data_IF_203724395388
#
_entry.id   IF_203724395388
#
_cell.length_a   1.000
_cell.length_b   1.000
_cell.length_c   1.000
_cell.angle_alpha   90.00
_cell.angle_beta   90.00
_cell.angle_gamma   90.00
#
_symmetry.space_group_name_H-M   'P 1'
#
loop_
_entity.id
_entity.type
_entity.pdbx_description
1 polymer ?
#
# COMPACT_ATOMS: atom_id res chain seq x y z
N UNK A 1 13.28 20.90 -35.76
CA UNK A 1 12.07 20.04 -35.54
C UNK A 1 12.94 19.14 -34.12
N UNK A 2 12.01 19.61 -33.16
CA UNK A 2 12.51 19.29 -31.64
C UNK A 2 11.72 18.18 -31.72
N UNK A 3 12.07 16.80 -31.31
CA UNK A 3 11.37 15.98 -30.56
C UNK A 3 10.38 15.92 -29.27
N UNK A 4 9.45 15.66 -29.14
CA UNK A 4 8.67 16.39 -28.23
C UNK A 4 9.29 15.29 -27.09
N UNK A 5 9.69 15.26 -26.04
CA UNK A 5 10.20 14.57 -24.67
C UNK A 5 9.34 13.60 -24.46
N UNK A 6 9.56 12.41 -24.23
CA UNK A 6 8.66 11.43 -24.14
C UNK A 6 8.45 11.68 -22.94
N UNK A 7 7.02 12.30 -22.65
CA UNK A 7 6.87 12.45 -21.05
C UNK A 7 6.50 10.91 -20.04
N UNK A 8 7.78 10.37 -19.56
CA UNK A 8 7.42 8.77 -18.86
C UNK A 8 5.79 9.18 -18.10
N UNK A 9 4.74 8.28 -18.62
CA UNK A 9 4.30 8.57 -17.69
C UNK A 9 4.27 8.18 -16.51
N UNK A 10 3.57 8.54 -15.04
CA UNK A 10 3.51 8.83 -13.60
C UNK A 10 3.75 6.75 -13.18
N UNK A 11 4.75 6.73 -12.87
CA UNK A 11 5.00 5.31 -11.72
C UNK A 11 3.28 4.92 -11.12
N UNK A 12 3.51 3.70 -10.63
CA UNK A 12 1.88 3.36 -10.01
C UNK A 12 2.05 3.58 -8.51
N UNK A 13 1.29 3.88 -8.02
CA UNK A 13 1.30 3.91 -6.04
C UNK A 13 1.76 2.80 -5.62
N UNK A 14 1.90 2.91 -4.34
CA UNK A 14 1.90 1.63 -3.43
C UNK A 14 1.21 2.19 -2.41
N UNK A 15 0.29 2.11 -1.91
CA UNK A 15 -0.83 2.67 -1.17
C UNK A 15 -0.16 1.27 0.65
N UNK A 16 0.49 1.73 1.44
CA UNK A 16 1.65 0.69 2.61
C UNK A 16 0.35 0.99 3.36
N UNK A 17 -0.18 -0.07 4.26
CA UNK A 17 -0.40 -0.14 5.62
C UNK A 17 0.82 -0.54 6.29
N UNK A 18 0.40 -0.32 7.91
CA UNK A 18 1.31 -0.56 8.86
C UNK A 18 1.21 -1.89 9.77
N UNK A 19 -0.48 -2.03 10.03
CA UNK A 19 -0.33 -3.18 11.31
C UNK A 19 -0.88 -4.11 10.36
N UNK A 20 0.16 -4.86 10.66
CA UNK A 20 -0.35 -6.63 9.79
C UNK A 20 0.71 -6.23 8.43
N UNK A 21 0.97 -5.71 7.62
CA UNK A 21 1.52 -5.80 6.42
C UNK A 21 3.16 -5.58 6.75
N UNK A 22 3.39 -4.56 8.08
CA UNK A 22 5.18 -4.34 8.28
C UNK A 22 5.23 -4.40 10.06
N UNK A 23 4.26 -4.67 11.00
CA UNK A 23 3.84 -4.86 12.04
C UNK A 23 3.22 -6.27 12.22
N UNK A 24 3.69 -7.40 11.82
CA UNK A 24 2.53 -8.73 12.42
C UNK A 24 2.07 -9.16 13.57
N UNK A 25 0.98 -9.21 13.97
CA UNK A 25 0.42 -9.37 15.04
C UNK A 25 -1.28 -10.46 15.14
N UNK A 26 -1.78 -10.78 15.46
CA UNK A 26 -2.66 -11.96 16.48
C UNK A 26 -2.30 -13.22 16.17
N UNK A 27 -0.76 -13.62 15.37
CA UNK A 27 -0.68 -15.14 15.40
C UNK A 27 -0.96 -16.00 16.98
N UNK A 28 -0.94 -17.35 16.47
CA UNK A 28 -1.39 -17.75 17.66
C UNK A 28 -0.04 -18.42 18.46
N UNK A 29 0.38 -18.85 19.90
CA UNK A 29 1.66 -19.84 20.57
C UNK A 29 1.70 -21.10 19.89
N UNK A 30 1.08 -21.56 19.17
CA UNK A 30 1.30 -22.70 18.54
C UNK A 30 1.65 -22.16 16.67
N UNK A 31 1.28 -20.97 16.62
CA UNK A 31 1.82 -20.67 15.23
C UNK A 31 3.43 -20.07 15.50
N UNK A 32 3.64 -19.36 16.80
CA UNK A 32 4.69 -18.87 16.78
C UNK A 32 5.05 -19.08 18.08
N UNK A 33 5.59 -20.28 18.40
CA UNK A 33 6.32 -20.28 20.25
C UNK A 33 7.14 -20.03 20.39
N UNK A 34 8.19 -19.25 19.77
CA UNK A 34 9.23 -18.37 20.18
C UNK A 34 8.59 -16.59 20.11
N UNK A 35 7.46 -16.83 19.65
CA UNK A 35 6.50 -15.30 20.07
C UNK A 35 7.05 -14.73 18.21
N UNK A 36 6.53 -13.13 18.33
CA UNK A 36 7.70 -12.24 17.00
C UNK A 36 8.89 -12.30 16.88
N UNK A 37 9.56 -12.28 15.68
CA UNK A 37 10.58 -11.97 15.39
C UNK A 37 10.87 -10.38 16.24
N UNK A 38 12.47 -10.05 16.83
CA UNK A 38 12.17 -8.23 16.76
C UNK A 38 13.87 -8.15 17.01
N UNK A 39 13.96 -6.69 15.92
CA UNK A 39 15.04 -6.14 15.18
C UNK A 39 15.57 -5.24 15.42
N UNK A 40 15.39 -4.86 17.01
CA UNK A 40 15.83 -3.97 17.61
C UNK A 40 16.41 -4.03 18.89
N UNK A 41 17.74 -3.33 19.27
CA UNK A 41 18.52 -3.14 20.33
C UNK A 41 17.91 -2.08 21.68
N UNK A 42 17.32 -1.10 21.08
CA UNK A 42 16.53 -0.72 21.96
C UNK A 42 15.00 -0.69 22.77
N UNK A 43 15.01 -0.73 24.14
CA UNK A 43 13.60 -0.18 24.65
C UNK A 43 12.61 0.02 23.99
N UNK A 44 12.48 -0.06 22.95
CA UNK A 44 10.89 1.16 22.52
C UNK A 44 10.37 1.30 23.39
N UNK A 45 9.61 2.63 23.85
CA UNK A 45 8.17 3.09 24.47
C UNK A 45 7.16 1.84 23.95
N UNK A 46 7.07 2.06 22.98
CA UNK A 46 6.28 0.48 21.89
C UNK A 46 6.98 -0.80 21.21
N UNK A 47 6.02 -1.70 22.11
CA UNK A 47 7.25 -2.88 22.14
C UNK A 47 6.80 -3.47 20.52
N UNK A 48 5.88 -2.96 19.69
CA UNK A 48 5.17 -3.56 18.24
C UNK A 48 6.62 -2.70 17.68
N UNK A 49 7.36 -1.79 17.36
CA UNK A 49 8.26 -1.34 16.91
C UNK A 49 9.40 -1.96 16.32
N UNK A 50 9.26 -2.95 17.76
CA UNK A 50 10.56 -4.13 17.62
C UNK A 50 10.29 -4.99 16.89
N UNK A 51 9.10 -5.26 16.17
CA UNK A 51 9.08 -6.14 15.07
C UNK A 51 9.11 -5.75 13.92
N UNK A 52 9.38 -4.52 13.52
CA UNK A 52 9.60 -3.92 12.33
C UNK A 52 11.16 -4.49 11.70
N UNK A 53 10.91 -5.61 10.55
CA UNK A 53 12.04 -6.31 9.83
C UNK A 53 13.01 -5.01 8.93
N UNK A 54 14.03 -4.20 9.32
CA UNK A 54 14.53 -4.04 8.64
C UNK A 54 14.83 -4.12 7.31
N UNK A 55 14.72 -5.59 6.84
CA UNK A 55 15.02 -6.26 5.29
C UNK A 55 13.93 -5.55 4.59
N UNK A 56 12.70 -5.09 5.35
CA UNK A 56 11.70 -4.44 4.19
C UNK A 56 11.18 -3.76 3.56
N UNK A 57 12.15 -2.44 4.40
CA UNK A 57 12.36 -1.20 3.32
C UNK A 57 13.47 -1.27 1.83
N UNK A 58 14.40 -1.87 2.14
CA UNK A 58 15.24 -2.19 0.86
C UNK A 58 14.20 -2.71 -0.19
N UNK A 59 13.63 -3.94 0.38
CA UNK A 59 12.19 -4.69 -0.40
C UNK A 59 11.50 -3.71 -0.95
N UNK A 60 10.78 -2.54 -0.16
CA UNK A 60 9.96 -1.82 -1.23
C UNK A 60 10.67 -0.81 -1.73
N UNK A 61 11.43 -0.73 -1.58
CA UNK A 61 12.14 0.44 -2.47
C UNK A 61 12.84 0.01 -4.24
N UNK A 62 12.83 -1.58 -4.29
CA UNK A 62 13.47 -1.87 -4.77
C UNK A 62 11.97 -2.22 -5.54
N UNK A 63 10.75 -1.96 -5.57
CA UNK A 63 9.61 -2.03 -6.45
C UNK A 63 9.70 -0.83 -7.17
N UNK A 64 8.69 -0.86 -8.53
CA UNK A 64 8.86 0.04 -9.43
C UNK A 64 7.62 0.87 -9.52
N UNK A 65 7.63 1.49 -7.97
CA UNK A 65 6.56 2.34 -7.71
C UNK A 65 6.77 3.29 -7.26
N UNK A 66 5.86 4.43 -6.76
CA UNK A 66 5.93 5.63 -5.58
C UNK A 66 5.26 4.93 -4.61
N UNK A 67 6.04 5.04 -3.18
CA UNK A 67 5.19 4.57 -2.20
C UNK A 67 4.61 5.55 -1.00
N UNK A 68 3.05 5.08 -0.72
CA UNK A 68 2.11 6.23 0.03
C UNK A 68 2.37 5.63 1.26
N UNK A 69 1.91 6.13 2.35
CA UNK A 69 1.57 5.85 3.58
C UNK A 69 -0.53 5.59 3.39
N UNK A 70 -0.74 4.47 3.69
CA UNK A 70 -1.83 4.75 3.82
C UNK A 70 -2.57 3.58 5.31
N UNK A 71 -2.11 4.33 6.17
CA UNK A 71 -2.30 4.00 7.66
C UNK A 71 -2.97 4.91 8.77
N UNK A 72 -3.35 4.61 9.58
CA UNK A 72 -4.08 4.90 10.91
C UNK A 72 -2.75 5.91 11.75
N UNK A 73 -1.39 5.00 11.79
CA UNK A 73 -0.32 6.47 11.86
C UNK A 73 -0.30 7.61 11.32
N UNK A 74 -0.90 7.47 10.09
CA UNK A 74 -0.55 9.25 9.10
C UNK A 74 0.74 9.90 9.31
N UNK A 75 0.87 10.60 9.69
CA UNK A 75 2.14 11.60 9.52
C UNK A 75 3.44 10.45 10.43
N UNK A 76 2.64 9.86 11.84
CA UNK A 76 3.76 9.43 12.60
C UNK A 76 4.35 8.57 12.21
N UNK A 77 3.94 7.60 10.94
CA UNK A 77 4.53 6.57 10.53
C UNK A 77 5.97 6.87 10.14
N UNK A 78 5.90 8.36 9.20
CA UNK A 78 7.49 9.12 9.08
C UNK A 78 8.43 9.02 10.22
N UNK A 79 7.70 9.33 11.49
CA UNK A 79 8.80 9.51 12.57
C UNK A 79 9.05 8.25 13.05
N UNK A 80 8.37 7.21 12.93
CA UNK A 80 8.44 6.13 13.99
C UNK A 80 8.99 5.10 13.21
N UNK A 81 7.96 4.64 11.86
CA UNK A 81 8.45 3.33 11.27
C UNK A 81 9.12 3.87 10.07
N UNK A 82 9.36 4.10 9.36
CA UNK A 82 10.06 4.85 8.25
C UNK A 82 11.86 4.73 8.41
N UNK A 83 12.51 5.59 9.99
CA UNK A 83 13.64 5.51 10.15
C UNK A 83 14.03 3.96 10.58
N UNK A 84 13.30 2.90 11.08
CA UNK A 84 13.39 1.64 11.48
C UNK A 84 13.75 0.55 10.36
N UNK A 85 12.95 0.94 9.32
CA UNK A 85 12.97 -0.23 7.98
C UNK A 85 13.95 0.81 6.87
N UNK A 86 14.55 2.18 7.30
CA UNK A 86 15.13 2.52 6.18
C UNK A 86 14.13 3.20 4.89
N UNK A 87 13.08 3.84 5.42
CA UNK A 87 12.31 4.37 4.36
C UNK A 87 12.89 5.77 4.28
N UNK A 88 12.87 6.20 3.24
CA UNK A 88 12.67 8.17 3.27
C UNK A 88 11.52 8.14 3.81
N UNK A 89 10.70 9.71 3.68
CA UNK A 89 9.76 9.92 3.94
C UNK A 89 8.43 9.87 2.37
N UNK A 90 7.79 9.26 3.44
CA UNK A 90 6.87 9.02 2.19
C UNK A 90 5.77 10.07 2.33
N UNK A 91 4.74 10.45 1.29
CA UNK A 91 3.73 11.13 1.44
C UNK A 91 2.62 10.40 1.86
N UNK A 92 1.83 11.12 2.71
CA UNK A 92 0.68 10.03 3.54
C UNK A 92 -0.91 10.67 2.84
N UNK A 93 -1.60 9.86 2.84
CA UNK A 93 -3.11 9.60 2.54
C UNK A 93 -3.56 10.69 2.99
N UNK A 94 -4.19 11.28 2.73
CA UNK A 94 -4.87 12.56 3.64
C UNK A 94 -6.81 11.30 3.98
N UNK A 95 -6.84 11.10 5.05
CA UNK A 95 -8.36 10.58 5.34
C UNK A 95 -9.71 11.35 5.41
N UNK A 96 -10.68 11.13 4.77
CA UNK A 96 -11.93 12.42 4.95
C UNK A 96 -12.60 11.90 6.53
N UNK A 97 -13.00 12.76 7.27
CA UNK A 97 -13.77 13.13 8.09
C UNK A 97 -14.57 11.52 7.70
N UNK A 98 -15.26 10.89 8.85
CA UNK A 98 -15.74 10.18 9.27
C UNK A 98 -17.48 9.98 8.53
N UNK A 99 -17.45 9.88 7.29
CA UNK A 99 -18.67 9.47 6.72
C UNK A 99 -19.84 8.72 6.89
N UNK A 100 -21.02 8.93 7.53
CA UNK A 100 -22.31 8.03 7.25
C UNK A 100 -22.31 7.09 6.50
N UNK A 101 -21.61 7.70 5.35
CA UNK A 101 -22.30 6.54 4.05
C UNK A 101 -21.60 5.55 4.17
N UNK A 102 -20.22 5.80 4.31
CA UNK A 102 -19.04 4.30 4.61
C UNK A 102 -19.96 3.25 5.30
N UNK A 103 -20.70 3.06 5.86
CA UNK A 103 -21.52 1.98 6.65
C UNK A 103 -22.58 1.33 5.69
N UNK A 104 -22.77 2.60 4.49
CA UNK A 104 -23.82 1.34 3.25
C UNK A 104 -23.17 1.10 2.05
N UNK A 105 -22.05 0.92 1.96
CA UNK A 105 -21.27 0.44 1.00
C UNK A 105 -20.42 -0.94 2.06
N UNK A 106 -20.56 -1.61 2.06
CA UNK A 106 -19.76 -3.08 2.60
C UNK A 106 -18.24 -2.88 1.98
N UNK A 107 -17.76 -1.73 2.43
CA UNK A 107 -16.61 -1.59 1.97
C UNK A 107 -15.49 -1.09 2.91
N UNK A 108 -14.37 -1.59 3.12
CA UNK A 108 -13.55 -1.16 3.90
C UNK A 108 -13.57 0.53 4.18
N UNK A 109 -13.08 1.62 4.44
CA UNK A 109 -13.29 3.39 4.95
C UNK A 109 -12.25 3.87 4.47
N UNK A 110 -11.18 3.24 4.19
CA UNK A 110 -9.62 3.46 3.15
C UNK A 110 -10.08 3.61 1.60
N UNK A 111 -11.41 2.48 1.20
CA UNK A 111 -11.04 2.06 -0.20
C UNK A 111 -11.60 3.49 -0.80
N UNK A 112 -12.19 4.25 -0.69
CA UNK A 112 -12.81 5.58 -1.82
C UNK A 112 -11.82 6.64 -1.46
N UNK A 113 -11.20 6.73 -0.32
CA UNK A 113 -10.48 7.65 -0.49
C UNK A 113 -8.92 7.35 -1.43
N UNK A 114 -8.63 6.51 -1.17
CA UNK A 114 -7.83 5.50 -1.59
C UNK A 114 -7.80 5.58 -3.47
N UNK A 115 -8.91 5.47 -3.90
CA UNK A 115 -9.03 5.46 -5.03
C UNK A 115 -9.39 6.79 -5.73
N UNK A 116 -9.77 8.08 -5.10
CA UNK A 116 -9.77 9.56 -5.08
C UNK A 116 -8.41 10.09 -5.14
N UNK A 117 -7.42 8.92 -4.21
CA UNK A 117 -5.87 9.79 -3.77
C UNK A 117 -5.35 9.39 -5.70
N UNK A 118 -5.41 8.06 -6.13
CA UNK A 118 -5.33 7.96 -7.13
C UNK A 118 -5.26 8.40 -8.25
N UNK A 119 -6.60 9.19 -8.22
CA UNK A 119 -6.86 9.75 -9.15
C UNK A 119 -7.14 9.01 -10.55
N UNK A 120 -7.42 8.24 -10.44
CA UNK A 120 -6.98 7.14 -12.26
C UNK A 120 -5.66 5.97 -12.49
N UNK A 121 -4.62 7.15 -11.50
CA UNK A 121 -3.35 6.01 -11.83
C UNK A 121 -3.56 4.57 -11.24
N UNK A 122 -2.57 3.78 -12.29
CA UNK A 122 -2.58 2.41 -11.53
C UNK A 122 -1.78 2.57 -9.69
N UNK A 123 -2.37 1.54 -9.38
CA UNK A 123 -2.18 2.01 -7.80
C UNK A 123 -2.00 -0.19 -7.22
N UNK A 124 -1.27 -0.35 -6.37
CA UNK A 124 -1.12 -1.39 -5.33
C UNK A 124 -1.48 -1.13 -3.97
N UNK A 125 -2.70 -1.14 -3.17
CA UNK A 125 -3.16 -1.68 -1.78
C UNK A 125 -2.84 -2.53 -1.05
N UNK A 126 -1.85 -2.52 -0.38
CA UNK A 126 -1.17 -3.54 1.06
C UNK A 126 -1.41 -3.40 2.19
N UNK A 127 -2.53 -3.98 2.91
CA UNK A 127 -3.17 -3.90 4.11
C UNK A 127 -4.06 -5.15 4.40
N UNK A 128 -4.35 -5.42 5.68
CA UNK A 128 -4.31 -6.66 6.03
C UNK A 128 -6.28 -7.10 6.02
N UNK A 129 -6.61 -5.79 6.42
CA UNK A 129 -8.30 -5.52 6.04
C UNK A 129 -9.06 -5.79 5.07
N UNK A 130 -8.16 -5.99 4.00
CA UNK A 130 -8.30 -5.72 2.78
C UNK A 130 -10.16 -7.03 2.40
N UNK A 131 -11.17 -6.94 2.11
CA UNK A 131 -12.40 -7.47 1.87
C UNK A 131 -12.71 -7.78 0.42
N UNK A 132 -13.33 -9.01 -0.09
CA UNK A 132 -13.88 -9.16 -1.17
C UNK A 132 -14.95 -8.27 -2.01
N UNK A 133 -15.19 -7.42 -1.03
CA UNK A 133 -16.14 -6.05 -1.33
C UNK A 133 -15.62 -4.79 -1.70
N UNK A 134 -14.22 -4.88 -1.24
CA UNK A 134 -13.21 -3.79 -1.67
C UNK A 134 -12.94 -4.04 -2.93
N UNK A 135 -12.56 -5.32 -3.36
CA UNK A 135 -11.91 -5.70 -4.41
C UNK A 135 -12.89 -5.81 -5.92
N UNK A 136 -14.20 -6.14 -5.52
CA UNK A 136 -15.20 -5.76 -5.97
C UNK A 136 -15.82 -4.22 -6.60
N UNK A 137 -15.47 -3.20 -5.57
CA UNK A 137 -16.06 -1.80 -5.87
C UNK A 137 -14.99 -1.15 -6.40
N UNK A 138 -13.68 -1.44 -6.11
CA UNK A 138 -12.83 -0.76 -6.91
C UNK A 138 -12.60 -1.27 -8.12
N UNK A 139 -13.04 -2.40 -8.85
CA UNK A 139 -12.61 -3.19 -10.47
C UNK A 139 -13.90 -2.21 -11.03
N UNK A 140 -15.14 -1.40 -9.97
CA UNK A 140 -16.20 -0.56 -10.61
C UNK A 140 -15.71 0.29 -10.65
N UNK A 141 -14.87 0.81 -10.01
CA UNK A 141 -15.06 2.27 -9.63
C UNK A 141 -13.79 3.07 -10.17
N UNK A 142 -13.07 2.50 -9.72
CA UNK A 142 -11.33 2.97 -10.53
C UNK A 142 -10.63 2.92 -11.84
N UNK A 143 -11.02 3.51 -12.95
CA UNK A 143 -10.43 3.10 -14.09
C UNK A 143 -9.13 3.11 -14.31
N UNK A 144 -8.36 2.92 -13.58
CA UNK A 144 -6.71 2.68 -13.93
C UNK A 144 -6.77 1.18 -13.75
N UNK A 145 -5.60 0.13 -13.28
CA UNK A 145 -5.24 -0.92 -12.93
C UNK A 145 -5.13 -0.74 -11.45
N UNK A 146 -5.90 -1.76 -10.62
CA UNK A 146 -5.74 -1.68 -9.14
C UNK A 146 -5.18 -3.18 -8.91
N UNK A 147 -4.47 -3.49 -7.72
CA UNK A 147 -4.06 -4.56 -7.13
C UNK A 147 -4.53 -4.61 -5.66
N UNK A 148 -5.35 -5.12 -5.62
CA UNK A 148 -5.81 -5.12 -3.25
C UNK A 148 -4.99 -6.49 -3.13
N UNK A 149 -3.81 -6.23 -2.26
CA UNK A 149 -2.57 -7.53 -1.90
C UNK A 149 -2.88 -7.52 -0.72
N UNK A 150 -3.73 -7.78 -0.36
CA UNK A 150 -4.30 -8.72 1.08
C UNK A 150 -3.14 -9.48 2.59
N UNK A 151 -2.84 -8.83 3.24
CA UNK A 151 -1.72 -9.54 3.49
C UNK A 151 -2.37 -10.23 4.90
N UNK A 152 -1.62 -11.16 5.42
CA UNK A 152 -1.96 -12.29 6.53
C UNK A 152 -1.06 -11.19 7.42
N UNK A 153 -2.11 -10.87 8.26
CA UNK A 153 -1.30 -10.11 9.82
C UNK A 153 -0.56 -10.80 10.93
N UNK A 154 -0.72 -12.00 10.83
CA UNK A 154 0.37 -12.68 11.33
C UNK A 154 1.44 -13.09 11.40
N UNK A 155 1.79 -12.92 9.51
CA UNK A 155 3.23 -13.23 9.39
C UNK A 155 4.17 -11.62 8.58
N UNK A 156 3.09 -10.92 8.23
CA UNK A 156 2.98 -9.31 7.53
C UNK A 156 3.67 -9.54 6.02
N UNK A 157 4.34 -8.78 5.32
CA UNK A 157 4.76 -8.82 4.25
C UNK A 157 5.93 -9.89 3.94
N UNK A 158 6.28 -10.98 3.53
CA UNK A 158 7.13 -11.86 2.94
C UNK A 158 7.34 -11.89 1.81
N UNK A 159 8.23 -13.01 1.29
CA UNK A 159 9.21 -13.17 0.00
C UNK A 159 8.16 -13.29 -1.31
N UNK A 160 7.16 -14.09 -0.77
CA UNK A 160 6.02 -14.47 -2.10
C UNK A 160 5.17 -13.28 -2.17
N UNK A 161 4.60 -12.26 -1.18
CA UNK A 161 4.12 -11.21 -1.65
C UNK A 161 4.62 -10.32 -2.33
N UNK A 162 6.49 -10.07 -2.10
CA UNK A 162 6.91 -9.17 -2.94
C UNK A 162 7.08 -9.64 -4.08
N UNK A 163 7.34 -10.82 -4.49
CA UNK A 163 7.50 -11.71 -5.68
C UNK A 163 5.80 -11.04 -6.62
N UNK A 164 4.53 -11.25 -6.01
CA UNK A 164 3.50 -10.71 -6.52
C UNK A 164 3.14 -9.41 -6.77
N UNK A 165 3.77 -8.47 -5.68
CA UNK A 165 4.03 -7.20 -6.11
C UNK A 165 4.83 -6.73 -7.15
N UNK A 166 5.88 -7.19 -6.96
CA UNK A 166 6.97 -6.95 -8.44
C UNK A 166 6.19 -7.07 -9.86
N UNK A 167 5.73 -8.82 -9.96
CA UNK A 167 5.17 -9.43 -10.93
C UNK A 167 3.79 -8.78 -11.59
N UNK A 168 3.02 -7.68 -10.61
CA UNK A 168 1.93 -6.88 -11.22
C UNK A 168 2.76 -5.59 -11.53
N UNK A 169 3.62 -4.76 -10.56
CA UNK A 169 3.88 -3.72 -10.96
C UNK A 169 4.87 -3.46 -12.40
N UNK A 170 5.40 -4.54 -13.12
CA UNK A 170 6.57 -4.36 -13.81
C UNK A 170 5.42 -5.03 -15.15
N UNK A 171 3.79 -5.69 -14.96
CA UNK A 171 3.19 -5.82 -16.03
C UNK A 171 2.68 -4.60 -17.42
N UNK A 172 2.54 -4.89 -18.32
CA UNK A 172 1.92 -3.66 -19.31
C UNK A 172 0.93 -3.08 -18.59
N UNK A 173 1.46 -1.40 -19.27
CA UNK A 173 0.61 -0.41 -18.98
C UNK A 173 -0.49 -0.72 -19.76
N UNK A 174 -1.40 -0.65 -19.53
CA UNK A 174 -2.54 -0.50 -20.79
C UNK A 174 -2.63 0.78 -21.69
N UNK A 175 -2.92 0.52 -22.90
CA UNK A 175 -2.36 1.25 -23.95
C UNK A 175 -3.18 2.71 -23.60
N UNK A 176 -2.90 3.67 -23.68
CA UNK A 176 -3.25 5.32 -23.94
C UNK A 176 -4.49 5.25 -24.26
N UNK A 177 -5.79 5.03 -24.29
CA UNK A 177 -6.96 5.60 -25.11
C UNK A 177 -7.13 6.94 -25.58
N UNK A 178 -7.06 7.35 -26.99
CA UNK A 178 -7.03 8.68 -27.33
C UNK A 178 -8.28 9.03 -27.12
N UNK A 179 -8.88 10.13 -26.25
CA UNK A 179 -10.03 11.21 -26.19
C UNK A 179 -10.85 10.70 -27.63
N UNK A 180 -12.07 10.83 -28.03
CA UNK A 180 -12.53 11.17 -29.31
C UNK A 180 -12.19 12.30 -30.02
N UNK A 181 -11.64 12.63 -30.69
CA UNK A 181 -11.81 14.34 -31.07
C UNK A 181 -13.52 14.62 -31.35
N UNK A 182 -13.48 16.05 -30.86
CA UNK A 182 -14.54 16.71 -30.98
C UNK A 182 -14.75 17.05 -32.47
N UNK A 183 -15.66 16.28 -33.45
CA UNK A 183 -16.01 17.13 -34.74
C UNK A 183 -16.48 18.18 -34.83
N UNK A 184 -15.97 19.61 -35.28
CA UNK A 184 -16.23 20.48 -35.24
C UNK A 184 -17.13 20.62 -36.65
#
# INVERSE_FOLDING_TARGET
>A
MSSPAQRSSPLPLLFLDVDGPLIPFGATAEELPDGYPTYGTRIDANPLLARLDPALGPSLLALPCELVWATTWTADANAWVAPRIGLPQLPVVAWPDPSEDGERERIHWKTGALVDHAAGRPFVWVDDEISAYDRTWVAAHHPGRALLHRVDPRFGLGPADFATLAAWLSGPRPPRTRPPKALA
#
